data_IF_804966917071
#
_entry.id   IF_804966917071
#
_cell.length_a   1.000
_cell.length_b   1.000
_cell.length_c   1.000
_cell.angle_alpha   90.00
_cell.angle_beta   90.00
_cell.angle_gamma   90.00
#
_symmetry.space_group_name_H-M   'P 1'
#
loop_
_entity.id
_entity.type
_entity.pdbx_description
1 polymer ?
2 water ?
#
# COMPACT_ATOMS: atom_id res chain seq x y z
N UNK A 10 -4.67 5.37 -17.10
CA UNK A 10 -4.25 6.25 -15.94
C UNK A 10 -5.13 6.07 -14.72
N UNK A 11 -6.09 5.15 -14.82
CA UNK A 11 -7.03 4.90 -13.74
C UNK A 11 -6.60 3.85 -12.71
N UNK A 12 -5.96 2.78 -13.16
CA UNK A 12 -5.51 1.71 -12.26
C UNK A 12 -4.01 1.38 -12.35
N UNK A 13 -3.37 1.34 -11.19
CA UNK A 13 -1.95 1.03 -11.09
C UNK A 13 -1.77 -0.21 -10.22
N UNK A 14 -1.69 -1.39 -10.84
CA UNK A 14 -1.49 -2.62 -10.09
C UNK A 14 -0.01 -2.75 -9.78
N UNK A 15 0.35 -2.67 -8.51
CA UNK A 15 1.76 -2.72 -8.12
C UNK A 15 2.52 -4.01 -8.48
N UNK A 16 1.95 -5.17 -8.21
CA UNK A 16 2.65 -6.42 -8.54
C UNK A 16 2.93 -6.52 -10.03
N UNK A 17 2.00 -6.01 -10.82
CA UNK A 17 2.14 -6.01 -12.27
C UNK A 17 3.25 -5.05 -12.71
N UNK A 18 3.30 -3.88 -12.06
CA UNK A 18 4.30 -2.86 -12.38
C UNK A 18 5.73 -3.25 -12.04
N UNK A 19 5.91 -3.98 -10.94
CA UNK A 19 7.24 -4.42 -10.52
C UNK A 19 7.70 -5.59 -11.39
N UNK A 20 6.73 -6.33 -11.93
CA UNK A 20 7.04 -7.50 -12.73
C UNK A 20 7.26 -8.64 -11.76
N UNK A 21 6.58 -8.56 -10.62
CA UNK A 21 6.67 -9.56 -9.56
C UNK A 21 6.03 -10.91 -9.87
N UNK A 22 5.81 -11.22 -11.15
CA UNK A 22 5.24 -12.50 -11.54
C UNK A 22 6.18 -13.25 -12.49
N UNK A 23 7.36 -12.69 -12.72
CA UNK A 23 8.38 -13.31 -13.57
C UNK A 23 8.81 -14.55 -12.78
N UNK A 24 9.31 -15.57 -13.46
CA UNK A 24 9.66 -16.81 -12.76
C UNK A 24 10.96 -16.94 -11.96
N UNK A 25 10.79 -16.98 -10.64
CA UNK A 25 11.90 -17.12 -9.70
C UNK A 25 12.38 -15.79 -9.13
N UNK A 26 11.64 -15.21 -8.18
CA UNK A 26 12.04 -13.91 -7.63
C UNK A 26 11.29 -13.32 -6.41
N UNK A 27 11.79 -13.60 -5.21
CA UNK A 27 11.21 -13.06 -3.98
C UNK A 27 9.78 -13.35 -3.56
N UNK A 28 9.04 -14.08 -4.38
CA UNK A 28 7.65 -14.41 -4.05
C UNK A 28 7.25 -15.76 -4.64
N UNK A 29 6.05 -16.22 -4.29
CA UNK A 29 5.54 -17.49 -4.80
C UNK A 29 4.10 -17.30 -5.26
N UNK A 30 3.85 -17.59 -6.53
CA UNK A 30 2.51 -17.46 -7.11
C UNK A 30 1.55 -18.46 -6.48
N UNK A 31 0.47 -17.95 -5.91
CA UNK A 31 -0.56 -18.78 -5.28
C UNK A 31 -1.94 -18.24 -5.63
N UNK A 32 -2.98 -18.88 -5.09
CA UNK A 32 -4.35 -18.47 -5.34
C UNK A 32 -4.84 -17.46 -4.30
N UNK A 33 -5.74 -16.58 -4.71
CA UNK A 33 -6.29 -15.58 -3.81
C UNK A 33 -7.80 -15.50 -3.96
N UNK A 34 -8.48 -14.65 -3.16
CA UNK A 34 -9.94 -14.49 -3.21
C UNK A 34 -10.45 -14.15 -4.61
N UNK A 35 -9.64 -13.42 -5.37
CA UNK A 35 -9.98 -13.06 -6.74
C UNK A 35 -9.49 -14.24 -7.57
N UNK A 36 -10.43 -15.05 -8.10
CA UNK A 36 -10.09 -16.21 -8.91
C UNK A 36 -9.41 -15.90 -10.25
N UNK A 37 -9.53 -14.65 -10.70
CA UNK A 37 -8.95 -14.26 -11.97
C UNK A 37 -7.59 -13.56 -11.90
N UNK A 38 -7.12 -13.24 -10.70
CA UNK A 38 -5.83 -12.56 -10.58
C UNK A 38 -4.82 -13.38 -9.78
N UNK A 39 -3.53 -13.21 -10.08
CA UNK A 39 -2.50 -13.95 -9.35
C UNK A 39 -2.31 -13.39 -7.94
N UNK A 40 -2.04 -14.28 -6.99
CA UNK A 40 -1.79 -13.89 -5.61
C UNK A 40 -0.32 -14.17 -5.36
N UNK A 41 0.29 -13.47 -4.41
CA UNK A 41 1.71 -13.65 -4.15
C UNK A 41 2.08 -13.86 -2.69
N UNK A 42 2.66 -15.02 -2.40
CA UNK A 42 3.10 -15.31 -1.04
C UNK A 42 4.51 -14.75 -0.97
N UNK A 43 4.74 -13.85 -0.02
CA UNK A 43 6.04 -13.22 0.14
C UNK A 43 7.09 -14.16 0.74
N UNK A 44 8.19 -14.35 0.03
CA UNK A 44 9.28 -15.21 0.49
C UNK A 44 10.45 -14.35 0.95
N UNK A 45 10.75 -13.32 0.15
CA UNK A 45 11.81 -12.38 0.47
C UNK A 45 11.50 -11.10 -0.29
N UNK A 46 10.81 -10.19 0.39
CA UNK A 46 10.43 -8.91 -0.20
C UNK A 46 11.60 -8.13 -0.77
N UNK A 47 12.79 -8.31 -0.20
CA UNK A 47 13.99 -7.62 -0.66
C UNK A 47 14.33 -7.93 -2.11
N UNK A 48 13.98 -9.14 -2.54
CA UNK A 48 14.24 -9.61 -3.89
C UNK A 48 13.18 -9.21 -4.91
N UNK A 49 12.06 -8.66 -4.44
CA UNK A 49 11.01 -8.24 -5.36
C UNK A 49 11.44 -6.91 -5.98
N UNK A 50 11.55 -6.87 -7.31
CA UNK A 50 11.95 -5.68 -8.06
C UNK A 50 11.10 -4.44 -7.80
N UNK A 51 11.74 -3.26 -7.75
CA UNK A 51 11.01 -2.01 -7.51
C UNK A 51 10.29 -1.57 -8.78
N UNK A 52 9.27 -0.76 -8.60
CA UNK A 52 8.52 -0.23 -9.73
C UNK A 52 9.49 0.66 -10.50
N UNK A 53 9.55 0.50 -11.84
CA UNK A 53 10.46 1.30 -12.67
C UNK A 53 10.11 2.77 -12.50
N UNK A 54 11.13 3.62 -12.55
CA UNK A 54 10.95 5.05 -12.39
C UNK A 54 9.88 5.63 -13.32
N UNK A 55 9.86 5.22 -14.59
CA UNK A 55 8.87 5.75 -15.53
C UNK A 55 7.42 5.46 -15.16
N UNK A 56 7.16 4.27 -14.62
CA UNK A 56 5.81 3.90 -14.22
C UNK A 56 5.46 4.57 -12.90
N UNK A 57 6.45 4.71 -12.02
CA UNK A 57 6.22 5.35 -10.73
C UNK A 57 5.90 6.83 -10.94
N UNK A 58 6.54 7.45 -11.94
CA UNK A 58 6.28 8.86 -12.22
C UNK A 58 4.82 9.06 -12.62
N UNK A 59 4.26 8.10 -13.35
CA UNK A 59 2.86 8.15 -13.77
C UNK A 59 1.99 8.19 -12.51
N UNK A 60 2.35 7.38 -11.52
CA UNK A 60 1.63 7.30 -10.25
C UNK A 60 1.74 8.63 -9.51
N UNK A 61 2.96 9.14 -9.41
CA UNK A 61 3.19 10.42 -8.75
C UNK A 61 2.32 11.49 -9.40
N UNK A 62 2.29 11.52 -10.74
CA UNK A 62 1.48 12.50 -11.46
C UNK A 62 -0.01 12.37 -11.13
N UNK A 63 -0.48 11.13 -10.98
CA UNK A 63 -1.89 10.89 -10.65
C UNK A 63 -2.21 11.39 -9.24
N UNK A 64 -1.33 11.09 -8.29
CA UNK A 64 -1.53 11.53 -6.90
C UNK A 64 -1.51 13.05 -6.82
N UNK A 65 -0.60 13.66 -7.58
CA UNK A 65 -0.47 15.11 -7.64
C UNK A 65 -1.77 15.74 -8.12
N UNK A 66 -2.31 15.18 -9.20
CA UNK A 66 -3.54 15.68 -9.80
C UNK A 66 -4.77 15.52 -8.90
N UNK A 67 -4.94 14.34 -8.32
CA UNK A 67 -6.09 14.08 -7.46
C UNK A 67 -5.89 14.57 -6.02
N UNK A 68 -4.66 14.97 -5.69
CA UNK A 68 -4.32 15.43 -4.34
C UNK A 68 -4.59 14.29 -3.36
N UNK A 69 -4.36 13.07 -3.84
CA UNK A 69 -4.58 11.90 -3.02
C UNK A 69 -4.71 10.65 -3.87
N UNK A 70 -5.30 9.62 -3.30
CA UNK A 70 -5.48 8.36 -4.00
C UNK A 70 -6.44 7.44 -3.27
N UNK A 71 -6.71 6.32 -3.92
CA UNK A 71 -7.56 5.27 -3.39
C UNK A 71 -6.67 4.03 -3.54
N UNK A 72 -6.34 3.41 -2.41
CA UNK A 72 -5.49 2.22 -2.40
C UNK A 72 -6.28 0.98 -1.99
N UNK A 73 -6.30 0.00 -2.88
CA UNK A 73 -7.00 -1.26 -2.63
C UNK A 73 -5.98 -2.36 -2.40
N UNK A 74 -6.34 -3.33 -1.56
CA UNK A 74 -5.45 -4.44 -1.29
C UNK A 74 -6.13 -5.57 -0.54
N UNK A 75 -5.78 -6.79 -0.91
CA UNK A 75 -6.29 -7.98 -0.25
C UNK A 75 -5.05 -8.58 0.40
N UNK A 76 -5.19 -9.02 1.65
CA UNK A 76 -4.06 -9.59 2.36
C UNK A 76 -4.43 -10.71 3.33
N UNK A 77 -3.51 -11.65 3.50
CA UNK A 77 -3.67 -12.78 4.41
C UNK A 77 -2.37 -12.72 5.18
N UNK A 78 -2.39 -11.99 6.29
CA UNK A 78 -1.21 -11.77 7.10
C UNK A 78 -1.07 -12.66 8.32
N UNK A 79 0.18 -12.93 8.69
CA UNK A 79 0.50 -13.75 9.85
C UNK A 79 0.10 -12.99 11.11
N UNK A 80 -0.55 -13.69 12.03
CA UNK A 80 -1.00 -13.09 13.29
C UNK A 80 0.15 -12.46 14.07
N UNK A 81 -0.14 -11.35 14.75
CA UNK A 81 0.83 -10.63 15.57
C UNK A 81 2.10 -10.15 14.88
N UNK A 82 2.00 -9.78 13.60
CA UNK A 82 3.18 -9.29 12.88
C UNK A 82 2.94 -7.90 12.29
N UNK A 83 4.02 -7.16 12.10
CA UNK A 83 3.95 -5.83 11.49
C UNK A 83 4.37 -6.06 10.05
N UNK A 84 3.47 -5.78 9.12
CA UNK A 84 3.80 -6.01 7.72
C UNK A 84 3.58 -4.83 6.81
N UNK A 85 4.67 -4.36 6.22
CA UNK A 85 4.61 -3.25 5.28
C UNK A 85 3.90 -3.72 4.02
N UNK A 86 2.88 -2.97 3.60
CA UNK A 86 2.13 -3.30 2.40
C UNK A 86 2.93 -2.72 1.24
N UNK A 87 3.33 -1.46 1.41
CA UNK A 87 4.15 -0.79 0.41
C UNK A 87 4.87 0.39 1.02
N UNK A 88 5.95 0.79 0.36
CA UNK A 88 6.75 1.89 0.85
C UNK A 88 7.51 2.58 -0.27
N UNK A 89 7.75 3.87 -0.06
CA UNK A 89 8.51 4.70 -0.99
C UNK A 89 9.89 4.81 -0.34
N UNK A 90 10.84 4.00 -0.80
CA UNK A 90 12.17 4.04 -0.19
C UNK A 90 13.12 4.98 -0.91
N UNK A 91 13.93 5.68 -0.13
CA UNK A 91 14.88 6.61 -0.71
C UNK A 91 15.94 5.80 -1.43
N UNK A 92 16.29 6.25 -2.63
CA UNK A 92 17.31 5.58 -3.42
C UNK A 92 18.67 5.57 -2.72
N UNK A 93 18.91 6.55 -1.86
CA UNK A 93 20.19 6.63 -1.15
C UNK A 93 20.23 5.75 0.09
N UNK A 94 19.17 4.95 0.26
CA UNK A 94 19.02 3.99 1.36
C UNK A 94 19.04 4.55 2.78
N UNK A 95 18.69 5.83 2.93
CA UNK A 95 18.68 6.45 4.25
C UNK A 95 17.34 6.34 4.97
N UNK A 96 16.33 5.81 4.28
CA UNK A 96 15.03 5.66 4.89
C UNK A 96 13.89 5.65 3.90
N UNK A 97 12.67 5.81 4.40
CA UNK A 97 11.48 5.82 3.56
C UNK A 97 10.82 7.19 3.66
N UNK A 98 10.21 7.65 2.58
CA UNK A 98 9.52 8.93 2.58
C UNK A 98 8.03 8.71 2.84
N UNK A 99 7.58 7.48 2.64
CA UNK A 99 6.18 7.13 2.86
C UNK A 99 6.01 5.62 2.99
N UNK A 100 5.07 5.20 3.83
CA UNK A 100 4.79 3.78 4.01
C UNK A 100 3.43 3.51 4.63
N UNK A 101 2.90 2.36 4.26
CA UNK A 101 1.62 1.87 4.75
C UNK A 101 1.96 0.52 5.38
N UNK A 102 1.74 0.40 6.69
CA UNK A 102 2.05 -0.82 7.43
C UNK A 102 0.85 -1.39 8.16
N UNK A 103 0.58 -2.67 7.93
CA UNK A 103 -0.50 -3.35 8.64
C UNK A 103 0.15 -3.82 9.94
N UNK A 104 -0.12 -3.10 11.03
CA UNK A 104 0.46 -3.41 12.34
C UNK A 104 -0.39 -4.41 13.13
N UNK A 105 -0.04 -5.68 13.03
CA UNK A 105 -0.77 -6.72 13.74
C UNK A 105 -0.55 -6.72 15.25
N UNK A 106 0.47 -6.00 15.71
CA UNK A 106 0.74 -5.93 17.15
C UNK A 106 -0.13 -4.89 17.84
N UNK A 107 -0.43 -3.80 17.14
CA UNK A 107 -1.25 -2.74 17.70
C UNK A 107 -2.70 -2.81 17.21
N UNK A 108 -2.93 -3.61 16.17
CA UNK A 108 -4.26 -3.73 15.60
C UNK A 108 -4.60 -2.44 14.88
N UNK A 109 -3.65 -1.94 14.09
CA UNK A 109 -3.82 -0.68 13.36
C UNK A 109 -3.24 -0.74 11.96
N UNK A 110 -3.52 0.29 11.17
CA UNK A 110 -2.94 0.43 9.83
C UNK A 110 -2.14 1.72 10.00
N UNK A 111 -0.81 1.60 9.98
CA UNK A 111 0.05 2.77 10.18
C UNK A 111 0.47 3.44 8.88
N UNK A 112 0.38 4.76 8.89
CA UNK A 112 0.76 5.57 7.74
C UNK A 112 1.89 6.49 8.18
N UNK A 113 3.05 6.34 7.54
CA UNK A 113 4.21 7.16 7.85
C UNK A 113 4.55 8.04 6.65
N UNK A 114 4.83 9.30 6.93
CA UNK A 114 5.20 10.26 5.90
C UNK A 114 6.40 11.05 6.39
N UNK A 115 7.46 11.09 5.58
CA UNK A 115 8.65 11.84 5.94
C UNK A 115 8.78 13.01 4.99
N UNK A 116 8.53 14.17 5.56
CA UNK A 116 8.59 15.43 4.85
C UNK A 116 9.83 16.04 5.49
N UNK A 117 10.92 15.71 4.80
CA UNK A 117 12.31 16.03 5.09
C UNK A 117 12.84 16.30 6.49
N UNK A 118 13.52 15.25 6.98
CA UNK A 118 14.11 15.25 8.31
C UNK A 118 13.08 14.87 9.35
N UNK A 119 11.81 14.89 8.95
CA UNK A 119 10.71 14.62 9.87
C UNK A 119 9.81 13.44 9.49
N UNK A 120 9.79 12.43 10.36
CA UNK A 120 8.96 11.23 10.20
C UNK A 120 7.69 11.39 11.04
N UNK A 121 6.55 11.54 10.38
CA UNK A 121 5.26 11.66 11.07
C UNK A 121 4.58 10.32 10.90
N UNK A 122 4.08 9.76 11.99
CA UNK A 122 3.38 8.48 11.93
C UNK A 122 2.02 8.59 12.60
N UNK A 123 0.99 8.11 11.90
CA UNK A 123 -0.36 8.13 12.44
C UNK A 123 -0.96 6.74 12.28
N UNK A 124 -1.66 6.29 13.31
CA UNK A 124 -2.29 4.98 13.28
C UNK A 124 -3.79 5.06 13.05
N UNK A 125 -4.29 4.22 12.14
CA UNK A 125 -5.72 4.14 11.91
C UNK A 125 -6.13 3.04 12.88
N UNK A 126 -6.91 3.39 13.90
CA UNK A 126 -7.33 2.43 14.92
C UNK A 126 -8.43 1.46 14.53
N UNK A 127 -8.56 0.40 15.34
CA UNK A 127 -9.56 -0.64 15.15
C UNK A 127 -9.50 -1.20 13.73
N UNK A 128 -8.29 -1.59 13.36
CA UNK A 128 -8.03 -2.15 12.04
C UNK A 128 -7.10 -3.34 12.18
N UNK A 129 -7.60 -4.43 12.75
CA UNK A 129 -6.79 -5.62 12.90
C UNK A 129 -6.89 -6.44 11.62
N UNK A 130 -5.88 -6.27 10.78
CA UNK A 130 -5.79 -6.95 9.50
C UNK A 130 -4.92 -8.20 9.60
N UNK A 131 -4.22 -8.35 10.71
CA UNK A 131 -3.33 -9.49 10.91
C UNK A 131 -4.04 -10.67 11.55
N UNK A 132 -4.80 -11.37 10.73
CA UNK A 132 -5.53 -12.54 11.15
C UNK A 132 -5.25 -13.50 10.01
N UNK A 133 -4.89 -14.73 10.34
CA UNK A 133 -4.58 -15.70 9.30
C UNK A 133 -5.59 -15.84 8.17
N UNK A 134 -6.56 -14.94 8.09
CA UNK A 134 -7.57 -14.99 7.04
C UNK A 134 -7.50 -13.82 6.07
N UNK A 135 -8.10 -14.03 4.90
CA UNK A 135 -8.13 -13.03 3.85
C UNK A 135 -8.98 -11.82 4.21
N UNK A 136 -8.39 -10.63 4.07
CA UNK A 136 -9.10 -9.38 4.36
C UNK A 136 -8.88 -8.42 3.19
N UNK A 137 -9.88 -7.60 2.89
CA UNK A 137 -9.80 -6.64 1.80
C UNK A 137 -9.87 -5.23 2.38
N UNK A 138 -8.98 -4.34 1.94
CA UNK A 138 -9.03 -2.96 2.41
C UNK A 138 -9.18 -1.94 1.31
N UNK A 139 -9.81 -0.82 1.66
CA UNK A 139 -9.97 0.28 0.73
C UNK A 139 -9.53 1.51 1.51
N UNK A 140 -8.34 2.01 1.18
CA UNK A 140 -7.79 3.18 1.86
C UNK A 140 -7.92 4.40 0.94
N UNK A 141 -8.68 5.38 1.42
CA UNK A 141 -8.91 6.62 0.68
C UNK A 141 -8.18 7.76 1.36
N UNK A 142 -7.20 8.32 0.65
CA UNK A 142 -6.41 9.42 1.16
C UNK A 142 -6.63 10.65 0.28
N UNK A 143 -6.99 11.77 0.91
CA UNK A 143 -7.24 13.02 0.20
C UNK A 143 -6.70 14.12 1.10
N UNK A 144 -5.78 14.93 0.58
CA UNK A 144 -5.14 16.00 1.36
C UNK A 144 -4.48 15.36 2.59
N UNK A 145 -4.87 15.80 3.79
CA UNK A 145 -4.31 15.25 5.02
C UNK A 145 -5.30 14.31 5.72
N UNK A 146 -6.26 13.79 4.96
CA UNK A 146 -7.28 12.90 5.50
C UNK A 146 -7.18 11.46 5.03
N UNK A 147 -7.43 10.52 5.93
CA UNK A 147 -7.39 9.10 5.58
C UNK A 147 -8.64 8.36 6.08
N UNK A 148 -9.29 7.64 5.18
CA UNK A 148 -10.48 6.87 5.50
C UNK A 148 -10.24 5.43 5.12
N UNK A 149 -10.38 4.54 6.09
CA UNK A 149 -10.17 3.12 5.86
C UNK A 149 -11.45 2.31 5.90
N UNK A 150 -11.63 1.45 4.90
CA UNK A 150 -12.78 0.56 4.82
C UNK A 150 -12.21 -0.85 4.78
N UNK A 151 -12.66 -1.68 5.71
CA UNK A 151 -12.22 -3.06 5.78
C UNK A 151 -13.41 -3.92 5.40
N UNK A 152 -13.25 -4.65 4.29
CA UNK A 152 -14.29 -5.52 3.75
C UNK A 152 -15.44 -4.67 3.18
N UNK A 153 -16.68 -4.94 3.59
CA UNK A 153 -17.83 -4.18 3.09
C UNK A 153 -18.43 -3.29 4.16
N UNK A 154 -17.69 -3.11 5.24
CA UNK A 154 -18.15 -2.37 6.39
C UNK A 154 -17.12 -1.36 6.91
N UNK A 155 -16.98 -1.42 8.23
CA UNK A 155 -16.06 -0.65 9.07
C UNK A 155 -15.28 0.54 8.52
N UNK A 156 -15.66 1.74 8.93
CA UNK A 156 -14.95 2.94 8.51
C UNK A 156 -14.24 3.56 9.70
N UNK A 157 -12.93 3.67 9.60
CA UNK A 157 -12.11 4.28 10.63
C UNK A 157 -11.30 5.37 9.96
N UNK A 158 -11.38 6.58 10.50
CA UNK A 158 -10.66 7.71 9.92
C UNK A 158 -9.44 8.10 10.72
N UNK A 159 -8.55 8.86 10.09
CA UNK A 159 -7.33 9.35 10.70
C UNK A 159 -6.85 10.55 9.90
N UNK A 160 -6.12 11.45 10.55
CA UNK A 160 -5.60 12.62 9.87
C UNK A 160 -4.08 12.70 9.94
N UNK A 161 -3.49 13.00 8.79
CA UNK A 161 -2.05 13.11 8.64
C UNK A 161 -1.58 14.48 9.09
N UNK A 162 -0.33 14.58 9.51
CA UNK A 162 0.22 15.85 9.96
C UNK A 162 0.61 16.76 8.80
N UNK A 163 0.53 16.22 7.58
CA UNK A 163 0.90 16.96 6.38
C UNK A 163 0.08 16.40 5.20
N UNK A 164 -0.22 17.22 4.18
CA UNK A 164 -0.99 16.73 3.03
C UNK A 164 -0.22 15.67 2.25
N UNK A 165 -0.95 14.70 1.70
CA UNK A 165 -0.32 13.61 0.95
C UNK A 165 0.56 14.08 -0.20
N UNK A 166 0.14 15.14 -0.89
CA UNK A 166 0.91 15.66 -2.02
C UNK A 166 2.26 16.26 -1.59
N UNK A 167 2.39 16.57 -0.30
CA UNK A 167 3.63 17.11 0.25
C UNK A 167 4.73 16.05 0.21
N UNK A 168 4.32 14.78 0.13
CA UNK A 168 5.24 13.66 0.03
C UNK A 168 5.47 13.40 -1.45
N UNK A 169 4.36 13.29 -2.18
CA UNK A 169 4.40 13.04 -3.62
C UNK A 169 4.80 14.30 -4.36
N UNK A 170 6.06 14.67 -4.20
CA UNK A 170 6.61 15.86 -4.83
C UNK A 170 6.85 15.63 -6.32
N UNK A 171 7.02 16.74 -7.05
CA UNK A 171 7.23 16.73 -8.50
C UNK A 171 8.19 15.70 -9.06
N UNK A 172 9.40 15.68 -8.51
CA UNK A 172 10.43 14.78 -8.98
C UNK A 172 10.80 13.82 -7.87
N UNK A 173 9.78 13.14 -7.36
CA UNK A 173 9.96 12.17 -6.30
C UNK A 173 10.59 10.91 -6.86
N UNK A 174 10.28 10.59 -8.11
CA UNK A 174 10.81 9.39 -8.76
C UNK A 174 12.32 9.43 -8.91
N UNK A 175 12.90 10.62 -8.77
CA UNK A 175 14.34 10.79 -8.89
C UNK A 175 15.08 10.49 -7.58
N UNK A 176 14.38 10.53 -6.45
CA UNK A 176 15.01 10.27 -5.16
C UNK A 176 14.43 9.06 -4.41
N UNK A 177 13.29 8.55 -4.88
CA UNK A 177 12.66 7.41 -4.21
C UNK A 177 12.07 6.43 -5.21
N UNK A 178 11.81 5.21 -4.73
CA UNK A 178 11.23 4.17 -5.55
C UNK A 178 10.21 3.36 -4.76
N UNK A 179 9.15 2.94 -5.44
CA UNK A 179 8.09 2.19 -4.80
C UNK A 179 8.41 0.72 -4.67
N UNK A 180 8.37 0.24 -3.44
CA UNK A 180 8.63 -1.17 -3.13
C UNK A 180 7.37 -1.82 -2.55
N UNK A 181 7.13 -3.08 -2.90
CA UNK A 181 5.97 -3.77 -2.37
C UNK A 181 6.40 -4.77 -1.29
N UNK A 182 5.64 -4.81 -0.19
CA UNK A 182 5.88 -5.71 0.94
C UNK A 182 7.22 -5.56 1.67
N UNK A 183 7.93 -4.46 1.45
CA UNK A 183 9.25 -4.27 2.06
C UNK A 183 9.31 -3.11 3.05
N UNK A 184 9.85 -3.39 4.24
CA UNK A 184 9.97 -2.38 5.28
C UNK A 184 11.35 -1.79 5.52
N UNK A 185 11.44 -0.96 6.56
CA UNK A 185 12.70 -0.32 6.93
C UNK A 185 13.29 -0.94 8.18
N UNK A 186 12.45 -1.61 8.96
CA UNK A 186 12.88 -2.30 10.17
C UNK A 186 13.05 -3.73 9.66
N UNK A 187 12.24 -4.62 10.19
CA UNK A 187 12.20 -6.01 9.79
C UNK A 187 10.69 -6.21 9.78
N UNK A 188 10.07 -5.28 9.06
CA UNK A 188 8.63 -5.19 8.88
C UNK A 188 8.22 -5.67 7.49
N UNK A 189 9.00 -6.57 6.89
CA UNK A 189 8.63 -7.09 5.58
C UNK A 189 7.31 -7.83 5.77
N UNK A 190 6.46 -7.83 4.75
CA UNK A 190 5.17 -8.49 4.87
C UNK A 190 5.32 -10.00 4.94
N UNK A 191 4.67 -10.60 5.94
CA UNK A 191 4.69 -12.04 6.13
C UNK A 191 3.28 -12.53 5.82
N UNK A 192 3.13 -13.16 4.66
CA UNK A 192 1.83 -13.65 4.26
C UNK A 192 1.65 -13.59 2.76
N UNK A 193 0.40 -13.49 2.34
CA UNK A 193 0.06 -13.43 0.92
C UNK A 193 -0.66 -12.12 0.60
N UNK A 194 -0.37 -11.56 -0.57
CA UNK A 194 -0.98 -10.32 -1.02
C UNK A 194 -1.62 -10.52 -2.38
N UNK A 195 -2.62 -9.70 -2.71
CA UNK A 195 -3.30 -9.78 -4.00
C UNK A 195 -4.04 -8.49 -4.33
N UNK A 196 -3.97 -8.10 -5.60
CA UNK A 196 -4.63 -6.89 -6.08
C UNK A 196 -4.31 -5.64 -5.29
N UNK A 197 -3.02 -5.39 -5.07
CA UNK A 197 -2.60 -4.18 -4.37
C UNK A 197 -2.56 -3.15 -5.49
N UNK A 198 -3.56 -2.26 -5.49
CA UNK A 198 -3.73 -1.27 -6.56
C UNK A 198 -4.14 0.14 -6.16
N UNK A 199 -3.59 1.12 -6.88
CA UNK A 199 -3.93 2.52 -6.68
C UNK A 199 -4.99 2.82 -7.75
N UNK A 200 -6.13 3.35 -7.33
CA UNK A 200 -7.22 3.67 -8.25
C UNK A 200 -7.55 5.17 -8.20
N UNK A 201 -7.71 5.77 -9.37
CA UNK A 201 -8.01 7.19 -9.46
C UNK A 201 -9.32 7.51 -10.18
N UNK A 202 -9.81 8.73 -9.97
CA UNK A 202 -11.04 9.18 -10.59
C UNK A 202 -12.27 8.43 -10.11
N UNK A 203 -12.15 7.78 -8.96
CA UNK A 203 -13.26 7.01 -8.39
C UNK A 203 -13.31 7.26 -6.89
N UNK A 204 -14.44 6.92 -6.28
CA UNK A 204 -14.63 7.11 -4.85
C UNK A 204 -14.80 5.76 -4.16
N UNK A 205 -14.55 5.69 -2.84
CA UNK A 205 -14.70 4.43 -2.10
C UNK A 205 -16.12 3.88 -2.17
N UNK A 206 -17.11 4.76 -2.04
CA UNK A 206 -18.52 4.38 -2.11
C UNK A 206 -18.72 3.71 -3.46
N UNK A 207 -18.30 4.42 -4.51
CA UNK A 207 -18.38 3.96 -5.89
C UNK A 207 -17.77 2.57 -6.05
N UNK A 208 -16.72 2.30 -5.28
CA UNK A 208 -16.00 1.03 -5.34
C UNK A 208 -16.48 -0.05 -4.37
N UNK A 209 -17.15 0.34 -3.28
CA UNK A 209 -17.68 -0.66 -2.35
C UNK A 209 -18.89 -1.28 -3.03
N UNK A 210 -19.58 -0.46 -3.81
CA UNK A 210 -20.76 -0.87 -4.55
C UNK A 210 -20.41 -1.86 -5.66
N UNK A 211 -19.22 -1.73 -6.24
CA UNK A 211 -18.83 -2.63 -7.32
C UNK A 211 -18.17 -3.95 -6.90
N UNK A 212 -18.28 -4.28 -5.62
CA UNK A 212 -17.75 -5.54 -5.10
C UNK A 212 -18.91 -6.27 -4.39
N UNK A 213 -20.10 -5.69 -4.51
CA UNK A 213 -21.29 -6.27 -3.92
C UNK A 213 -21.69 -5.73 -2.56
N UNK A 214 -20.91 -4.81 -2.02
CA UNK A 214 -21.18 -4.24 -0.70
C UNK A 214 -22.47 -3.44 -0.58
N UNK A 215 -22.95 -3.39 0.66
CA UNK A 215 -24.15 -2.67 1.07
C UNK A 215 -24.11 -2.79 2.59
#
# INVERSE_FOLDING_TARGET
>A
NRIPESGGDNSVFDIFELTGAARKGSGRRLVKGPDPSSPAFRIEDANLIPPVPDDKFQDLVDAVRTEKGFLLLASLRQMKKTRGTLLALERKDHSGQVFSVVSNGKAGTLDLSLTVQGKQHVVSVEEALLATGQWKSITLFVQEDRAQLYIDCEKMENAELDVPIQSVFTRDLASIARLRIAKGGVNDNFQGVLQNVRFVFGTTPEDILRNKGCS
#
